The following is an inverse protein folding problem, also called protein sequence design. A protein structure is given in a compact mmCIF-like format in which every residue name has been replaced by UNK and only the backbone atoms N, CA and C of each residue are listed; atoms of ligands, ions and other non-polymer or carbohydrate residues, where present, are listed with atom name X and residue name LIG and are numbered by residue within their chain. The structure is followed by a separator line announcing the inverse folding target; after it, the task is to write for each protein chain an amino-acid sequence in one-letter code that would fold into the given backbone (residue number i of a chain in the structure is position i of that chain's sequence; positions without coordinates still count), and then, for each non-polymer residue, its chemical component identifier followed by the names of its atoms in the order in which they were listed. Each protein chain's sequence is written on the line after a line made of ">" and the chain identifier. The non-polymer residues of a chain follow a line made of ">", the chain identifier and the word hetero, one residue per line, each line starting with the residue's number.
data_IF_996857606896
#
_entry.id   IF_996857606896
#
_cell.length_a   1.000
_cell.length_b   1.000
_cell.length_c   1.000
_cell.angle_alpha   90.00
_cell.angle_beta   90.00
_cell.angle_gamma   90.00
#
_symmetry.space_group_name_H-M   'P 1'
#
loop_
_entity.id
_entity.type
_entity.pdbx_description
1 polymer ?
#
# COMPACT_ATOMS: atom_id res chain seq x y z
N UNK A 1 -13.49 5.55 9.75
CA UNK A 1 -11.59 6.10 10.20
C UNK A 1 -11.34 5.36 8.78
N UNK A 2 -9.92 6.07 8.26
CA UNK A 2 -10.10 5.95 6.87
C UNK A 2 -9.76 4.68 6.16
N UNK A 3 -8.90 3.77 7.31
CA UNK A 3 -9.00 2.53 7.08
C UNK A 3 -9.94 1.59 6.68
N UNK A 4 -10.86 1.94 7.57
CA UNK A 4 -12.86 0.97 7.29
C UNK A 4 -13.03 1.31 5.86
N UNK A 5 -12.79 2.66 5.49
CA UNK A 5 -13.29 3.00 4.06
C UNK A 5 -12.44 2.07 2.82
N UNK A 6 -11.68 1.54 3.05
CA UNK A 6 -10.84 1.35 1.87
C UNK A 6 -11.50 0.01 1.39
N UNK A 7 -11.31 -0.41 0.37
CA UNK A 7 -12.00 -1.77 -0.32
C UNK A 7 -11.43 -2.77 -0.08
N UNK A 8 -12.26 -3.85 -0.20
CA UNK A 8 -11.09 -5.24 0.40
C UNK A 8 -9.89 -4.93 -1.02
N UNK A 9 -9.27 -6.64 -0.80
CA UNK A 9 -8.20 -6.47 -2.00
C UNK A 9 -8.49 -7.42 -3.50
N UNK A 10 -9.04 -7.93 -3.37
CA UNK A 10 -10.00 -8.06 -4.72
C UNK A 10 -10.65 -7.14 -5.57
N UNK A 11 -11.78 -6.25 -4.90
CA UNK A 11 -12.73 -5.01 -5.25
C UNK A 11 -11.21 -3.55 -5.66
N UNK A 12 -10.20 -3.86 -5.20
CA UNK A 12 -8.87 -2.78 -4.94
C UNK A 12 -8.42 -3.44 -6.40
N UNK A 13 -8.09 -4.51 -6.26
CA UNK A 13 -7.65 -5.39 -8.12
C UNK A 13 -8.61 -5.01 -8.72
N UNK A 14 -10.00 -5.13 -8.73
CA UNK A 14 -10.30 -5.22 -10.03
C UNK A 14 -10.81 -3.46 -10.36
N UNK A 15 -10.59 -2.54 -9.51
CA UNK A 15 -10.38 -1.23 -9.72
C UNK A 15 -9.10 -0.65 -10.28
N UNK A 16 -8.15 -1.30 -9.97
CA UNK A 16 -6.29 -1.24 -10.81
C UNK A 16 -6.97 -1.61 -12.12
N UNK A 17 -7.31 -2.74 -12.20
CA UNK A 17 -8.01 -3.20 -13.78
C UNK A 17 -8.74 -2.03 -14.59
N UNK A 18 -9.65 -1.35 -14.15
CA UNK A 18 -10.67 -0.40 -14.78
C UNK A 18 -9.81 0.53 -14.43
N UNK A 19 -8.88 1.35 -14.10
CA UNK A 19 -8.49 2.45 -14.51
C UNK A 19 -6.85 2.59 -15.37
N UNK A 20 -6.42 1.67 -16.16
CA UNK A 20 -5.57 0.95 -16.68
C UNK A 20 -4.10 1.20 -15.72
N UNK A 21 -4.16 1.05 -14.40
CA UNK A 21 -3.89 0.84 -13.43
C UNK A 21 -2.02 0.06 -13.61
N UNK A 22 -1.66 -0.81 -14.67
CA UNK A 22 -0.47 -1.11 -15.05
C UNK A 22 0.54 -0.01 -15.31
N UNK A 23 -0.44 1.00 -16.42
CA UNK A 23 0.17 2.34 -17.29
C UNK A 23 0.58 3.24 -16.19
N UNK A 24 -0.37 3.27 -15.47
CA UNK A 24 -0.23 4.27 -14.12
C UNK A 24 0.82 3.88 -13.00
N UNK A 25 0.91 2.45 -12.27
CA UNK A 25 1.73 2.05 -11.85
C UNK A 25 3.13 2.06 -12.51
N UNK A 26 3.34 1.13 -13.64
CA UNK A 26 4.87 1.29 -13.77
C UNK A 26 5.18 2.01 -14.77
N UNK A 27 4.37 2.87 -15.60
CA UNK A 27 5.02 4.20 -16.02
C UNK A 27 4.95 5.37 -15.95
N UNK A 28 3.77 5.67 -15.30
CA UNK A 28 3.38 7.13 -15.18
C UNK A 28 4.04 7.94 -13.71
N UNK A 29 3.82 6.90 -12.70
CA UNK A 29 4.36 7.18 -11.43
C UNK A 29 5.77 7.03 -11.03
N UNK A 30 6.63 6.34 -11.71
CA UNK A 30 7.76 5.47 -12.02
C UNK A 30 8.14 6.86 -12.26
N UNK A 31 7.94 7.84 -13.65
CA UNK A 31 8.93 9.02 -13.93
C UNK A 31 8.14 10.00 -12.95
N UNK A 32 7.09 10.19 -12.36
CA UNK A 32 7.00 10.87 -11.84
C UNK A 32 7.63 10.77 -10.35
N UNK A 33 7.79 9.91 -9.62
CA UNK A 33 8.89 9.54 -8.33
C UNK A 33 9.90 10.42 -8.57
N UNK A 34 10.72 9.65 -10.10
CA UNK A 34 11.96 9.85 -10.22
C UNK A 34 11.97 11.54 -10.56
N UNK A 35 10.77 12.14 -11.24
CA UNK A 35 11.28 13.84 -11.40
C UNK A 35 11.36 14.33 -10.48
N UNK A 36 10.91 13.98 -8.63
CA UNK A 36 11.08 14.58 -7.55
C UNK A 36 11.99 14.04 -6.88
N UNK A 37 12.71 12.95 -7.33
CA UNK A 37 13.55 12.25 -6.02
C UNK A 37 12.96 11.66 -5.20
N UNK A 38 12.01 11.17 -5.14
CA UNK A 38 11.25 11.23 -4.20
C UNK A 38 10.93 9.03 -4.07
N UNK A 39 12.10 8.40 -4.99
CA UNK A 39 11.53 6.64 -4.91
C UNK A 39 12.40 6.72 -3.83
N UNK A 40 13.25 6.94 -3.16
CA UNK A 40 13.82 6.16 -1.93
C UNK A 40 12.92 6.61 -0.80
N UNK A 41 12.06 7.58 -1.08
CA UNK A 41 11.34 7.89 0.66
C UNK A 41 10.07 6.65 0.13
N UNK A 42 9.35 6.69 -1.05
CA UNK A 42 7.60 6.38 -1.09
C UNK A 42 7.74 5.37 -2.34
N UNK A 43 7.04 4.61 -1.69
CA UNK A 43 6.26 3.65 -2.99
C UNK A 43 4.72 4.14 -3.48
N UNK A 44 4.17 3.42 -4.44
CA UNK A 44 3.03 3.70 -4.85
C UNK A 44 2.03 2.61 -4.41
N UNK A 45 1.15 3.01 -3.55
CA UNK A 45 0.26 1.66 -2.89
C UNK A 45 -1.39 1.52 -3.11
N UNK A 46 -1.38 0.47 -4.09
CA UNK A 46 -3.10 0.10 -4.05
C UNK A 46 -3.62 0.33 -2.90
N UNK A 47 -4.69 1.01 -2.44
CA UNK A 47 -5.33 1.04 -0.94
C UNK A 47 -6.41 0.15 -1.42
N UNK A 48 -6.05 -0.67 -0.27
CA UNK A 48 -6.85 -1.68 0.25
C UNK A 48 -6.93 -1.96 1.88
N UNK A 49 -8.00 -2.62 2.32
CA UNK A 49 -8.10 -2.74 3.97
C UNK A 49 -7.75 -4.51 3.28
N UNK A 50 -7.49 -5.21 4.06
CA UNK A 50 -7.34 -6.67 4.86
C UNK A 50 -8.51 -7.36 5.62
N UNK A 51 -9.69 -7.91 5.20
CA UNK A 51 -11.21 -7.68 5.37
C UNK A 51 -11.87 -7.96 6.79
N UNK A 52 -11.15 -7.30 7.64
CA UNK A 52 -11.26 -6.85 8.98
C UNK A 52 -11.52 -4.94 8.94
N UNK A 53 -12.58 -4.98 9.64
CA UNK A 53 -13.02 -3.85 10.35
C UNK A 53 -12.41 -3.46 11.44
N UNK A 54 -11.84 -2.08 11.50
CA UNK A 54 -11.57 -2.05 12.85
C UNK A 54 -12.65 -1.46 13.75
N UNK A 55 -12.99 -1.96 14.91
CA UNK A 55 -14.33 -2.30 15.73
C UNK A 55 -14.19 -1.35 16.80
N UNK A 56 -13.67 -1.22 17.14
CA UNK A 56 -13.01 0.35 18.32
C UNK A 56 -13.04 1.56 17.89
N UNK A 57 -13.26 2.48 18.69
CA UNK A 57 -12.95 3.79 18.35
C UNK A 57 -11.47 3.69 18.76
N UNK A 58 -11.02 4.35 18.05
CA UNK A 58 -9.26 4.64 18.32
C UNK A 58 -8.47 3.40 17.67
N UNK A 59 -8.96 2.55 17.75
CA UNK A 59 -8.19 1.50 16.84
C UNK A 59 -7.47 1.47 15.43
N UNK A 60 -5.97 1.63 15.09
CA UNK A 60 -5.14 1.98 14.19
C UNK A 60 -4.91 0.32 13.64
N UNK A 61 -5.06 0.45 12.39
CA UNK A 61 -3.84 -0.93 11.86
C UNK A 61 -2.16 -0.16 11.98
N UNK A 62 -1.57 -1.14 12.86
CA UNK A 62 -0.20 -1.43 12.87
C UNK A 62 0.73 -2.69 12.17
N UNK A 63 1.86 -2.11 11.94
CA UNK A 63 2.52 -3.18 11.43
C UNK A 63 3.85 -3.21 12.38
N UNK A 64 4.69 -4.18 12.26
CA UNK A 64 5.78 -4.60 13.26
C UNK A 64 6.55 -6.26 12.65
N UNK A 65 7.39 -5.42 12.39
CA UNK A 65 8.02 -7.10 11.43
C UNK A 65 7.45 -7.50 10.67
N UNK A 66 6.59 -7.01 9.27
CA UNK A 66 5.97 -7.42 8.26
C UNK A 66 4.68 -7.90 9.06
N UNK A 67 4.33 -8.02 10.54
CA UNK A 67 2.81 -8.08 10.52
C UNK A 67 2.01 -6.96 10.88
N UNK A 68 0.91 -7.30 10.50
CA UNK A 68 -0.06 -5.63 10.44
C UNK A 68 -1.12 -6.83 11.38
N UNK A 69 -1.31 -5.75 12.80
CA UNK A 69 -2.55 -6.11 13.64
C UNK A 69 -3.25 -4.63 14.24
N UNK A 70 -4.64 -4.48 14.43
CA UNK A 70 -5.16 -3.45 15.36
C UNK A 70 -4.87 -3.16 16.52
N UNK A 71 -4.35 -2.24 16.68
CA UNK A 71 -4.12 -1.73 18.17
C UNK A 71 -4.62 -0.61 18.44
N UNK A 72 -4.73 -0.29 19.72
CA UNK A 72 -5.89 -0.12 20.52
C UNK A 72 -5.81 1.78 20.35
N UNK A 73 -4.72 2.40 19.99
CA UNK A 73 -4.33 3.38 19.64
C UNK A 73 -3.19 3.75 18.53
N UNK A 74 -2.96 4.64 17.97
CA UNK A 74 -1.92 5.02 17.44
C UNK A 74 -0.46 4.27 17.73
N UNK A 75 -0.14 3.54 17.62
CA UNK A 75 1.83 3.00 17.53
C UNK A 75 2.48 3.51 16.88
N UNK A 76 3.95 3.86 16.68
CA UNK A 76 4.63 4.31 15.86
C UNK A 76 4.10 5.71 15.08
N UNK A 77 4.53 5.76 13.41
CA UNK A 77 4.26 6.16 12.93
C UNK A 77 3.57 5.96 11.38
N UNK A 78 2.70 7.02 10.60
CA UNK A 78 2.32 6.79 9.55
C UNK A 78 3.57 5.91 8.24
N UNK A 79 2.59 5.20 8.00
CA UNK A 79 3.22 4.10 6.55
C UNK A 79 2.70 4.28 5.60
N UNK A 80 1.33 4.31 5.70
CA UNK A 80 0.67 4.21 4.78
C UNK A 80 -0.25 5.59 4.65
N UNK A 81 0.03 6.16 3.45
CA UNK A 81 -1.47 7.35 2.98
C UNK A 81 -2.05 7.18 1.88
N UNK A 82 -3.22 7.96 2.05
CA UNK A 82 -4.40 8.22 0.77
C UNK A 82 -4.41 9.90 0.76
N UNK A 83 -4.32 10.28 -0.30
CA UNK A 83 -4.90 11.92 -0.42
C UNK A 83 -5.95 12.25 -0.26
N UNK A 84 -6.38 13.45 -0.27
CA UNK A 84 -8.22 13.61 0.14
C UNK A 84 -7.92 15.05 -1.18
N UNK A 85 -8.68 14.35 -2.17
CA UNK A 85 -9.11 15.37 -3.03
C UNK A 85 -9.32 16.57 -2.91
N UNK A 86 -10.47 17.07 -2.34
CA UNK A 86 -11.27 18.06 -1.96
C UNK A 86 -9.64 19.03 -1.20
N UNK A 87 -8.70 18.61 -0.97
CA UNK A 87 -7.92 19.71 -0.27
C UNK A 87 -6.26 19.60 -0.37
N UNK A 88 -6.22 18.07 -0.78
CA UNK A 88 -4.63 17.71 -1.13
C UNK A 88 -4.06 17.31 0.49
N UNK A 89 -5.05 17.08 1.28
CA UNK A 89 -3.78 16.80 2.88
C UNK A 89 -3.57 15.50 2.28
N UNK A 90 -3.03 15.39 3.24
CA UNK A 90 -2.04 13.27 3.54
C UNK A 90 -2.73 13.48 4.34
N UNK A 91 -3.88 11.47 4.46
CA UNK A 91 -4.10 11.53 5.11
C UNK A 91 -3.75 9.24 5.48
N UNK A 92 -3.14 9.80 6.99
CA UNK A 92 -3.12 8.28 7.29
C UNK A 92 -3.75 7.25 7.31
N UNK A 93 -3.52 6.15 6.65
CA UNK A 93 -4.36 4.87 6.27
C UNK A 93 -3.71 3.80 7.83
N UNK A 94 -2.48 3.51 7.23
CA UNK A 94 -1.85 2.59 8.33
C UNK A 94 -0.70 3.20 9.10
N UNK A 95 0.10 2.61 9.91
CA UNK A 95 0.87 2.90 10.79
C UNK A 95 1.72 1.80 10.94
N UNK A 96 3.55 2.26 11.21
CA UNK A 96 4.48 0.78 11.30
C UNK A 96 5.40 1.64 12.75
N UNK A 97 5.87 0.98 13.75
CA UNK A 97 6.71 1.03 14.64
C UNK A 97 8.09 1.14 13.82
N UNK A 98 8.46 0.66 13.03
CA UNK A 98 9.47 1.03 12.22
C UNK A 98 9.81 1.88 11.06
N UNK A 99 8.25 2.76 10.95
CA UNK A 99 8.66 3.99 10.09
C UNK A 99 9.55 5.02 10.74
N UNK A 100 9.86 5.69 10.14
CA UNK A 100 10.54 7.31 10.35
C UNK A 100 9.17 7.92 10.20
N UNK A 101 9.27 9.53 10.92
CA UNK A 101 8.06 10.71 10.80
C UNK A 101 8.53 10.82 9.14
N UNK A 102 7.85 11.94 8.71
CA UNK A 102 7.32 12.11 7.15
C UNK A 102 7.88 13.62 7.50
N UNK A 103 8.12 14.69 7.18
CA UNK A 103 7.94 16.07 7.41
C UNK A 103 7.31 16.60 5.78
N UNK A 104 6.16 16.31 6.00
CA UNK A 104 4.79 17.45 5.41
C UNK A 104 4.72 18.71 5.10
N UNK A 105 5.52 19.27 6.13
CA UNK A 105 6.03 20.74 5.51
C UNK A 105 6.92 21.16 4.53
N UNK A 106 7.71 20.29 3.53
CA UNK A 106 8.93 19.92 2.59
C UNK A 106 7.99 20.72 1.60
N UNK A 107 8.54 21.86 0.70
CA UNK A 107 7.60 22.31 -0.38
C UNK A 107 8.27 21.17 -1.45
N UNK A 108 9.05 20.87 -1.35
CA UNK A 108 9.16 19.43 -2.58
C UNK A 108 8.47 18.41 -2.80
N UNK A 109 8.16 17.94 -1.21
CA UNK A 109 6.61 16.84 -1.13
C UNK A 109 5.71 17.53 -1.19
N UNK A 110 5.55 18.50 -0.85
CA UNK A 110 3.81 19.58 -1.27
C UNK A 110 3.80 19.24 -3.01
N UNK A 111 5.17 19.80 -3.56
CA UNK A 111 4.79 20.08 -5.30
C UNK A 111 4.57 18.67 -5.53
N UNK A 112 5.32 17.62 -5.14
CA UNK A 112 5.15 16.13 -5.65
C UNK A 112 4.06 15.55 -5.27
N UNK A 113 2.64 16.10 -4.12
CA UNK A 113 2.07 15.26 -3.57
C UNK A 113 0.54 16.18 -4.69
N UNK A 114 0.83 17.18 -5.31
CA UNK A 114 0.17 17.97 -6.26
C UNK A 114 0.23 17.48 -6.97
N UNK A 115 1.25 17.26 -8.06
CA UNK A 115 1.58 16.61 -9.16
C UNK A 115 1.02 14.81 -8.96
N UNK A 116 1.41 14.04 -8.24
CA UNK A 116 0.23 12.86 -7.83
C UNK A 116 -0.64 12.46 -7.84
N UNK A 117 -1.66 13.56 -7.03
CA UNK A 117 -3.29 13.72 -7.04
C UNK A 117 -3.70 14.32 -8.61
N UNK A 118 -2.97 15.17 -8.91
CA UNK A 118 -3.43 15.53 -10.00
C UNK A 118 -2.97 14.42 -11.44
N UNK A 119 -2.28 13.66 -11.49
CA UNK A 119 -2.01 12.08 -12.03
C UNK A 119 -3.13 11.21 -11.87
N UNK A 120 -3.23 10.94 -10.32
CA UNK A 120 -4.48 10.02 -9.85
C UNK A 120 -6.03 10.64 -10.22
N UNK A 121 -6.32 11.87 -10.70
CA UNK A 121 -7.61 12.80 -10.79
C UNK A 121 -7.68 12.45 -12.55
N UNK A 122 -7.14 12.80 -13.71
CA UNK A 122 -6.83 12.49 -14.69
C UNK A 122 -6.90 11.37 -15.22
N UNK A 123 -6.66 10.08 -14.51
CA UNK A 123 -6.59 8.64 -14.92
C UNK A 123 -7.93 8.24 -13.84
N UNK A 124 -8.42 9.21 -13.19
CA UNK A 124 -9.76 8.67 -12.22
C UNK A 124 -9.28 7.33 -11.18
N UNK A 125 -8.17 7.40 -10.48
CA UNK A 125 -7.77 6.55 -9.97
C UNK A 125 -7.38 6.81 -8.27
N UNK A 126 -7.83 8.14 -8.51
CA UNK A 126 -7.75 9.24 -7.04
C UNK A 126 -8.03 8.08 -5.30
N UNK A 127 -8.92 7.23 -5.94
CA UNK A 127 -9.72 6.28 -4.59
C UNK A 127 -9.18 5.14 -4.51
N UNK A 128 -8.29 4.37 -5.12
CA UNK A 128 -7.24 3.51 -5.36
C UNK A 128 -6.01 3.39 -5.35
N UNK A 129 -5.28 4.42 -5.05
CA UNK A 129 -3.43 4.69 -4.97
C UNK A 129 -3.53 5.90 -3.84
N UNK A 130 -2.58 5.05 -3.08
CA UNK A 130 -1.82 6.35 -2.09
C UNK A 130 -0.22 6.12 -2.07
N UNK A 131 0.40 6.51 -1.35
CA UNK A 131 1.70 6.74 -1.01
C UNK A 131 1.82 5.44 0.10
N UNK A 132 3.23 4.62 0.21
CA UNK A 132 3.35 4.24 1.23
C UNK A 132 4.88 4.35 1.30
N UNK A 133 5.41 4.14 2.43
CA UNK A 133 7.23 3.94 2.65
C UNK A 133 7.92 3.22 1.86
N UNK A 134 8.82 3.81 1.78
CA UNK A 134 10.25 2.65 1.08
C UNK A 134 10.58 1.66 1.94
N UNK A 135 10.73 0.83 1.63
CA UNK A 135 11.32 -0.40 2.22
C UNK A 135 12.57 -0.66 2.55
N UNK A 136 13.69 0.58 1.97
CA UNK A 136 14.87 -0.15 2.23
C UNK A 136 15.47 -0.33 0.73
N UNK A 137 16.69 -0.59 0.48
CA UNK A 137 17.42 -1.29 -0.40
C UNK A 137 17.48 -3.10 -0.05
N UNK A 138 17.50 -3.66 -0.48
CA UNK A 138 17.26 -5.21 0.04
C UNK A 138 16.50 -5.77 0.26
N UNK A 139 15.36 -4.98 0.06
CA UNK A 139 14.09 -5.48 0.58
C UNK A 139 13.71 -7.13 0.01
N UNK A 140 13.83 -7.80 0.38
CA UNK A 140 13.07 -9.19 -0.50
C UNK A 140 12.19 -9.45 -1.02
N UNK A 141 11.26 -8.44 -1.06
CA UNK A 141 9.77 -8.07 -1.13
C UNK A 141 8.81 -8.77 -0.05
N UNK A 142 7.47 -9.29 -0.49
CA UNK A 142 6.66 -9.79 0.83
C UNK A 142 5.12 -10.04 0.37
N UNK A 143 4.45 -10.63 0.89
CA UNK A 143 3.19 -11.28 1.02
C UNK A 143 2.53 -11.29 1.99
N UNK A 144 1.96 -10.60 2.19
CA UNK A 144 0.19 -10.18 3.39
C UNK A 144 -0.74 -11.32 2.93
N UNK A 145 -0.76 -11.95 4.35
CA UNK A 145 -1.61 -13.05 4.01
C UNK A 145 -2.61 -12.73 5.30
N UNK A 146 -3.67 -12.78 5.04
CA UNK A 146 -4.99 -12.53 6.75
C UNK A 146 -5.27 -13.77 7.25
N UNK A 147 -4.89 -13.70 8.58
CA UNK A 147 -5.15 -14.41 9.41
C UNK A 147 -5.42 -13.94 11.00
N UNK A 148 -6.98 -14.46 10.86
CA UNK A 148 -7.69 -13.54 12.04
C UNK A 148 -8.39 -12.50 12.30
N UNK A 149 -7.52 -11.52 12.19
CA UNK A 149 -7.89 -9.77 12.48
C UNK A 149 -6.83 -9.02 11.95
N UNK A 150 -5.45 -10.24 12.10
CA UNK A 150 -4.03 -9.52 11.41
C UNK A 150 -3.95 -10.03 10.16
N UNK A 151 -2.75 -9.62 9.51
CA UNK A 151 -2.34 -9.54 8.33
C UNK A 151 -0.80 -10.16 8.80
N UNK A 152 -0.57 -11.86 8.03
CA UNK A 152 0.83 -12.08 8.41
C UNK A 152 1.71 -11.49 6.89
N UNK A 153 2.80 -11.32 7.60
CA UNK A 153 3.90 -10.90 6.13
C UNK A 153 5.03 -11.97 6.21
N UNK A 154 4.77 -12.74 4.82
CA UNK A 154 5.48 -13.89 4.59
C UNK A 154 6.65 -13.48 3.28
N UNK A 155 8.24 -14.06 3.99
CA UNK A 155 9.11 -13.64 2.48
C UNK A 155 9.16 -14.44 1.34
N UNK A 156 9.36 -14.18 0.22
CA UNK A 156 8.81 -14.81 -1.07
C UNK A 156 9.33 -16.21 -1.01
N UNK A 157 10.49 -16.44 -0.14
CA UNK A 157 11.00 -17.85 0.15
C UNK A 157 9.88 -18.74 1.22
N UNK A 158 9.28 -18.28 2.24
CA UNK A 158 8.09 -18.83 2.82
C UNK A 158 6.82 -18.93 2.33
N UNK A 159 6.84 -18.16 0.55
CA UNK A 159 5.35 -18.28 -0.20
C UNK A 159 5.25 -19.89 0.17
N UNK A 160 6.04 -20.98 -0.20
CA UNK A 160 5.64 -22.10 -0.76
C UNK A 160 4.99 -22.93 0.20
N UNK A 161 4.74 -22.64 1.20
CA UNK A 161 3.59 -23.24 2.38
C UNK A 161 1.98 -22.91 2.01
N UNK A 162 2.13 -21.86 1.03
CA UNK A 162 0.95 -21.13 1.01
C UNK A 162 0.23 -22.03 0.37
N UNK A 163 -1.58 -22.32 -0.16
CA UNK A 163 -2.21 -22.98 -0.43
C UNK A 163 -2.22 -22.17 -2.03
N UNK A 164 -2.88 -22.95 -3.61
CA UNK A 164 -3.08 -22.11 -4.51
C UNK A 164 -3.99 -20.69 -3.86
N UNK A 165 -3.95 -19.72 -4.73
CA UNK A 165 -4.28 -18.43 -4.40
C UNK A 165 -3.90 -17.62 -5.56
N UNK A 166 -4.26 -16.10 -5.78
CA UNK A 166 -3.90 -15.32 -6.54
C UNK A 166 -2.79 -14.39 -5.48
N UNK A 167 -1.72 -13.87 -6.23
CA UNK A 167 -0.92 -12.95 -5.93
C UNK A 167 -1.21 -11.63 -6.19
N UNK A 168 -1.81 -11.06 -5.49
CA UNK A 168 -2.23 -9.20 -6.10
C UNK A 168 -1.19 -8.24 -5.75
N UNK A 169 -0.31 -7.71 -6.72
CA UNK A 169 0.41 -7.16 -6.83
C UNK A 169 -0.20 -5.31 -5.86
N UNK A 170 0.56 -5.16 -4.94
CA UNK A 170 -0.23 -3.92 -4.22
C UNK A 170 0.38 -2.68 -3.81
N UNK A 171 2.27 -3.09 -3.85
CA UNK A 171 2.55 -1.77 -4.06
C UNK A 171 4.05 -2.00 -4.31
N UNK A 172 4.41 -0.73 -5.17
CA UNK A 172 5.47 -0.67 -6.49
C UNK A 172 6.14 0.45 -5.79
N UNK A 173 7.88 0.26 -5.95
CA UNK A 173 8.90 1.04 -5.96
C UNK A 173 9.80 1.12 -6.77
N UNK A 174 10.40 2.32 -6.83
CA UNK A 174 11.11 2.90 -7.61
C UNK A 174 12.40 2.97 -8.08
N UNK A 175 12.98 2.72 -6.98
CA UNK A 175 14.76 2.74 -6.86
C UNK A 175 15.25 1.61 -7.45
N UNK A 176 16.55 2.24 -7.78
CA UNK A 176 17.21 0.99 -9.31
C UNK A 176 17.35 -0.32 -8.67
N UNK A 177 17.53 -0.22 -7.06
CA UNK A 177 17.54 -1.91 -6.38
C UNK A 177 16.51 -2.61 -7.01
N UNK A 178 15.12 -1.87 -6.67
CA UNK A 178 13.56 -2.25 -6.99
C UNK A 178 13.63 -2.83 -8.40
N UNK A 179 13.68 -2.12 -8.81
CA UNK A 179 13.57 -2.32 -10.46
C UNK A 179 14.35 -3.33 -11.43
N UNK A 180 16.01 -3.43 -10.62
CA UNK A 180 16.78 -4.72 -11.48
C UNK A 180 16.05 -5.58 -10.60
N UNK A 181 15.79 -5.80 -9.40
CA UNK A 181 15.67 -7.22 -8.73
C UNK A 181 14.09 -7.52 -8.70
N UNK A 182 13.19 -6.59 -9.77
CA UNK A 182 11.61 -7.01 -9.54
C UNK A 182 11.25 -7.33 -7.87
N UNK A 183 11.20 -7.07 -7.58
CA UNK A 183 11.07 -6.76 -5.87
C UNK A 183 9.22 -5.85 -5.39
N UNK A 184 8.71 -7.42 -5.34
CA UNK A 184 7.02 -6.97 -5.15
C UNK A 184 6.69 -7.26 -3.43
N UNK A 185 5.89 -6.28 -3.60
CA UNK A 185 4.87 -6.54 -2.32
C UNK A 185 3.42 -6.90 -2.94
N UNK A 186 2.94 -8.42 -2.16
CA UNK A 186 1.70 -8.49 -2.99
C UNK A 186 0.88 -9.03 -1.68
N UNK A 187 -0.54 -8.95 -1.79
CA UNK A 187 -1.17 -9.34 -1.15
C UNK A 187 -2.01 -11.12 -1.80
N UNK A 188 -1.79 -11.80 -0.88
CA UNK A 188 -2.16 -13.33 -1.28
C UNK A 188 -3.96 -13.41 -1.01
N UNK A 189 -4.62 -13.52 -2.10
CA UNK A 189 -5.98 -13.49 -2.39
C UNK A 189 -7.02 -15.32 -2.32
N UNK A 190 -7.37 -15.80 -1.19
CA UNK A 190 -7.44 -17.39 -1.45
C UNK A 190 -8.88 -17.05 -1.93
N UNK A 191 -8.82 -18.23 -2.78
CA UNK A 191 -9.72 -18.27 -4.01
C UNK A 191 -10.76 -18.90 -2.82
N UNK A 192 -12.00 -18.58 -2.71
CA UNK A 192 -13.15 -19.55 -2.34
C UNK A 192 -13.03 -20.72 -3.18
N UNK A 193 -12.50 -21.89 -2.02
CA UNK A 193 -13.17 -23.03 -2.85
C UNK A 193 -15.09 -23.55 -2.41
N UNK A 194 -15.65 -23.17 -3.65
CA UNK A 194 -16.95 -23.31 -3.37
C UNK A 194 -17.17 -24.48 -2.54
N UNK A 195 -17.82 -24.64 -1.14
CA UNK A 195 -17.82 -25.08 0.05
C UNK A 195 -18.97 -26.08 -0.67
N UNK A 196 -18.31 -27.70 -1.33
CA UNK A 196 -19.10 -29.00 -1.83
C UNK A 196 -20.14 -28.87 -0.61
N UNK A 197 -21.15 -28.43 -0.51
CA UNK A 197 -22.47 -28.88 0.86
C UNK A 197 -23.10 -29.84 -0.30
#
# INVERSE_FOLDING_TARGET
>A
MAYNSLPCVSDASAAYRACQGELLAKHLMRDLFRKHDFQGTFGLALLHRHGHLLGAAGERMTAVRGTKSPAPRQLGEPAVWRVNVADGRVIPVEFSLEASAVDWHDLRLQVFVREFLALLLEHQAHKHFGLCLYPGDGYPGHIEVEDGRSTVGLSPEEAHTLPPGDLIEVAWFYTNDHLERDCKNFCFNKKEVPDES
#
